data_IF_213981812225
#
_entry.id   IF_213981812225
#
_cell.length_a   1.000
_cell.length_b   1.000
_cell.length_c   1.000
_cell.angle_alpha   90.00
_cell.angle_beta   90.00
_cell.angle_gamma   90.00
#
_symmetry.space_group_name_H-M   'P 1'
#
loop_
_entity.id
_entity.type
_entity.pdbx_description
1 polymer ?
#
# COMPACT_ATOMS: atom_id res chain seq x y z
N UNK A 1 10.53 4.11 -20.30
CA UNK A 1 10.58 3.91 -19.39
C UNK A 1 10.28 2.72 -18.92
N UNK A 2 9.15 1.73 -19.13
CA UNK A 2 8.80 0.89 -18.31
C UNK A 2 9.10 -0.67 -18.98
N UNK A 3 9.98 -0.33 -19.48
CA UNK A 3 11.13 -2.02 -19.69
C UNK A 3 12.11 -2.32 -19.47
N UNK A 4 12.73 -1.35 -18.05
CA UNK A 4 13.39 -1.26 -17.29
C UNK A 4 13.78 -0.94 -16.24
N UNK A 5 14.28 -1.60 -15.02
CA UNK A 5 14.24 -1.96 -13.97
C UNK A 5 15.24 -1.49 -13.35
N UNK A 6 15.11 -0.23 -12.57
CA UNK A 6 16.14 1.26 -12.12
C UNK A 6 16.26 0.85 -10.74
N UNK A 7 15.06 1.30 -10.11
CA UNK A 7 15.45 0.79 -8.47
C UNK A 7 13.86 -0.22 -8.06
N UNK A 8 13.96 -0.41 -7.01
CA UNK A 8 13.06 -0.65 -6.30
C UNK A 8 13.31 -1.19 -4.95
N UNK A 9 12.14 -1.54 -4.06
CA UNK A 9 11.94 -1.12 -2.79
C UNK A 9 11.05 -2.36 -2.13
N UNK A 10 11.48 -3.16 -1.39
CA UNK A 10 10.96 -4.49 -1.27
C UNK A 10 10.85 -3.92 0.69
N UNK A 11 9.90 -4.21 1.03
CA UNK A 11 9.73 -4.18 2.41
C UNK A 11 8.62 -5.23 3.13
N UNK A 12 9.80 -6.05 4.05
CA UNK A 12 9.04 -7.26 4.90
C UNK A 12 8.36 -6.37 6.05
N UNK A 13 6.78 -6.84 5.90
CA UNK A 13 5.69 -6.12 6.79
C UNK A 13 5.57 -7.39 7.73
N UNK A 14 4.82 -7.06 8.74
CA UNK A 14 3.87 -7.64 9.67
C UNK A 14 3.07 -7.05 10.32
N UNK A 15 1.61 -7.22 10.53
CA UNK A 15 0.70 -7.06 10.67
C UNK A 15 0.32 -7.87 11.93
N UNK A 16 -0.22 -6.84 13.21
CA UNK A 16 -1.00 -7.41 14.36
C UNK A 16 -2.22 -6.77 15.07
N UNK A 17 -3.51 -7.12 14.32
CA UNK A 17 -5.05 -6.74 15.49
C UNK A 17 -4.38 -5.79 16.71
N UNK A 18 -4.71 -4.48 16.52
CA UNK A 18 -4.77 -3.80 17.85
C UNK A 18 -6.44 -3.99 18.66
N UNK A 19 -7.23 -4.58 17.80
CA UNK A 19 -8.79 -4.68 17.94
C UNK A 19 -9.66 -5.55 17.06
N UNK A 20 -10.56 -5.63 16.91
CA UNK A 20 -11.28 -7.21 15.86
C UNK A 20 -11.11 -6.47 15.00
N UNK A 21 -10.29 -7.51 13.85
CA UNK A 21 -10.24 -7.38 12.75
C UNK A 21 -11.40 -8.23 12.00
N UNK A 22 -11.74 -7.91 10.82
CA UNK A 22 -12.59 -8.58 9.90
C UNK A 22 -11.88 -8.44 8.10
N UNK A 23 -11.55 -9.03 7.50
CA UNK A 23 -11.37 -8.90 5.93
C UNK A 23 -12.37 -10.01 5.06
N UNK A 24 -13.60 -9.50 5.51
CA UNK A 24 -14.76 -10.17 5.04
C UNK A 24 -14.81 -11.26 3.70
N UNK A 25 -15.19 -12.14 3.33
CA UNK A 25 -15.06 -12.57 1.97
C UNK A 25 -16.16 -12.19 1.42
N UNK A 26 -16.19 -12.16 0.06
CA UNK A 26 -17.45 -12.15 -0.36
C UNK A 26 -18.19 -13.92 -0.95
N UNK A 27 -19.36 -13.19 -0.82
CA UNK A 27 -20.22 -14.47 -1.18
C UNK A 27 -20.85 -15.25 0.14
N UNK A 28 -21.67 -16.11 0.17
CA UNK A 28 -22.18 -16.63 1.49
C UNK A 28 -21.80 -17.73 1.13
N UNK A 29 -21.09 -18.57 2.36
CA UNK A 29 -20.36 -20.15 2.87
C UNK A 29 -21.47 -21.15 2.40
N UNK A 30 -21.79 -22.07 1.75
CA UNK A 30 -22.61 -23.35 1.93
C UNK A 30 -22.27 -23.78 3.09
N UNK A 31 -21.58 -23.80 3.73
CA UNK A 31 -21.47 -24.28 5.29
C UNK A 31 -22.20 -23.73 5.97
N UNK A 32 -23.10 -24.36 6.82
CA UNK A 32 -24.22 -23.40 7.90
C UNK A 32 -23.59 -23.48 9.15
N UNK A 33 -22.46 -24.42 9.36
CA UNK A 33 -21.82 -24.31 10.86
C UNK A 33 -20.77 -23.05 10.65
N UNK A 34 -20.48 -22.22 9.92
CA UNK A 34 -19.54 -21.13 9.94
C UNK A 34 -20.70 -19.75 10.35
N UNK A 35 -19.85 -19.05 10.78
CA UNK A 35 -20.56 -17.22 10.85
C UNK A 35 -21.14 -16.71 9.59
N UNK A 36 -22.30 -15.84 9.33
CA UNK A 36 -22.69 -15.39 8.16
C UNK A 36 -21.60 -14.49 7.48
N UNK A 37 -20.73 -13.45 8.40
CA UNK A 37 -19.54 -12.72 8.22
C UNK A 37 -18.10 -13.33 8.24
N UNK A 38 -17.88 -14.22 7.31
CA UNK A 38 -16.71 -14.90 7.44
C UNK A 38 -15.28 -14.31 6.77
N UNK A 39 -13.93 -14.51 7.88
CA UNK A 39 -12.96 -14.24 7.30
C UNK A 39 -12.26 -14.50 6.21
N UNK A 40 -11.53 -14.01 5.09
CA UNK A 40 -11.02 -14.66 3.56
C UNK A 40 -10.02 -16.05 4.44
N UNK A 41 -10.25 -16.60 3.60
CA UNK A 41 -9.21 -18.02 3.96
C UNK A 41 -8.50 -18.42 2.56
N UNK A 42 -7.45 -18.95 3.30
CA UNK A 42 -6.57 -19.94 2.25
C UNK A 42 -6.21 -21.17 2.45
N UNK A 43 -5.55 -21.74 1.50
CA UNK A 43 -5.01 -23.16 2.21
C UNK A 43 -2.95 -22.86 2.52
N UNK A 44 -2.65 -23.14 3.79
CA UNK A 44 -1.45 -23.04 3.85
C UNK A 44 -0.41 -24.33 3.84
N UNK A 45 0.31 -24.55 3.41
CA UNK A 45 0.79 -25.23 3.33
C UNK A 45 1.52 -26.29 4.61
N UNK A 46 2.05 -25.71 5.51
CA UNK A 46 2.30 -26.20 7.01
C UNK A 46 1.27 -25.87 7.94
N UNK A 47 -0.06 -24.93 7.58
CA UNK A 47 -0.85 -24.76 8.63
C UNK A 47 -2.34 -25.52 8.24
N UNK A 48 -2.69 -25.97 6.92
CA UNK A 48 -3.87 -26.29 6.29
C UNK A 48 -4.89 -24.77 6.27
N UNK A 49 -5.67 -25.26 6.32
CA UNK A 49 -6.66 -24.04 6.03
C UNK A 49 -6.98 -22.56 7.71
N UNK A 50 -6.09 -21.96 6.93
CA UNK A 50 -6.53 -20.63 7.71
C UNK A 50 -6.64 -19.01 6.94
N UNK A 51 -7.05 -18.10 7.63
CA UNK A 51 -7.39 -17.02 7.29
C UNK A 51 -6.01 -15.93 7.01
N UNK A 52 -6.42 -15.21 6.12
CA UNK A 52 -5.14 -14.24 5.62
C UNK A 52 -5.79 -12.71 4.96
N UNK A 53 -4.80 -12.21 5.08
CA UNK A 53 -4.86 -11.03 4.73
C UNK A 53 -4.51 -10.07 2.84
N UNK A 54 -5.51 -10.43 1.88
CA UNK A 54 -5.36 -9.99 0.52
C UNK A 54 -4.53 -8.92 0.47
N UNK A 55 -3.43 -8.65 -0.56
CA UNK A 55 -2.73 -7.31 -0.48
C UNK A 55 -3.60 -6.66 -1.61
N UNK A 56 -4.78 -6.91 -1.90
CA UNK A 56 -5.73 -5.73 -2.52
C UNK A 56 -6.52 -5.47 -1.61
N UNK A 57 -6.58 -6.07 -0.64
CA UNK A 57 -7.19 -4.95 0.81
C UNK A 57 -6.79 -3.95 1.45
N UNK A 58 -5.01 -4.51 1.68
CA UNK A 58 -4.42 -3.45 2.03
C UNK A 58 -3.91 -2.16 1.17
N UNK A 59 -3.88 -2.90 -0.48
CA UNK A 59 -3.63 -1.36 -1.30
C UNK A 59 -4.38 -0.88 -1.48
N UNK A 60 -5.82 -1.48 -1.57
CA UNK A 60 -7.05 -0.52 -1.14
C UNK A 60 -7.33 0.71 -0.26
N UNK A 61 -6.74 0.29 0.93
CA UNK A 61 -6.84 0.79 2.07
C UNK A 61 -6.15 1.70 1.99
N UNK A 62 -4.40 1.98 1.63
CA UNK A 62 -3.59 2.75 1.46
C UNK A 62 -3.88 3.93 0.12
N UNK A 63 -4.50 3.11 -1.00
CA UNK A 63 -4.56 3.59 -2.26
C UNK A 63 -5.88 4.85 -1.44
N UNK A 64 -6.99 4.47 -1.14
CA UNK A 64 -8.13 5.40 -0.78
C UNK A 64 -7.76 6.54 0.25
N UNK A 65 -6.17 6.01 1.30
CA UNK A 65 -5.84 7.20 1.75
C UNK A 65 -5.23 8.14 1.18
N UNK A 66 -4.69 7.69 0.17
CA UNK A 66 -3.49 8.70 -0.59
C UNK A 66 -4.29 9.37 -1.65
N UNK A 67 -5.93 8.59 -2.11
CA UNK A 67 -6.45 9.36 -2.77
C UNK A 67 -7.37 10.57 -2.31
N UNK A 68 -7.77 10.62 -0.64
CA UNK A 68 -8.41 11.59 0.19
C UNK A 68 -7.36 12.91 0.22
N UNK A 69 -6.02 12.26 0.82
CA UNK A 69 -4.59 13.58 1.22
C UNK A 69 -4.68 14.23 -0.35
N UNK A 70 -4.17 13.56 -1.27
CA UNK A 70 -4.19 14.51 -2.65
C UNK A 70 -5.64 14.80 -3.12
N UNK A 71 -6.65 15.02 -2.91
CA UNK A 71 -7.72 15.67 -3.36
C UNK A 71 -7.79 17.06 -2.11
N UNK A 72 -7.36 16.66 -1.04
CA UNK A 72 -7.34 17.87 -0.39
C UNK A 72 -6.31 18.92 -0.41
N UNK A 73 -5.03 18.48 -1.58
CA UNK A 73 -3.88 19.43 -1.93
C UNK A 73 -4.93 19.92 -3.32
N UNK A 74 -4.99 18.72 -3.98
CA UNK A 74 -5.58 19.07 -5.46
C UNK A 74 -4.69 20.43 -6.09
N UNK A 75 -3.69 20.43 -6.01
CA UNK A 75 -2.70 20.56 -6.86
C UNK A 75 -2.44 20.02 -8.41
N UNK A 76 -3.18 20.07 -9.73
CA UNK A 76 -3.36 20.09 -10.60
C UNK A 76 -1.87 20.40 -11.73
N UNK A 77 -1.17 20.79 -11.25
CA UNK A 77 0.02 21.40 -11.46
C UNK A 77 1.51 20.45 -11.67
N UNK A 78 0.85 20.03 -10.03
CA UNK A 78 1.94 18.63 -9.78
C UNK A 78 1.54 17.51 -9.59
N UNK A 79 2.46 16.66 -9.04
CA UNK A 79 1.39 15.11 -8.28
C UNK A 79 0.71 15.16 -7.80
N UNK A 80 0.10 16.52 -6.66
CA UNK A 80 -0.59 16.55 -5.91
C UNK A 80 -1.73 16.61 -6.20
N UNK A 81 -2.45 15.59 -6.84
CA UNK A 81 -4.02 15.90 -6.98
C UNK A 81 -4.35 14.38 -7.40
N UNK A 82 -5.92 14.26 -7.13
CA UNK A 82 -5.98 12.52 -6.91
C UNK A 82 -7.41 12.82 -7.81
N UNK A 83 -7.79 11.95 -8.76
CA UNK A 83 -8.84 12.00 -9.96
C UNK A 83 -9.78 11.18 -8.83
N UNK A 84 -11.06 11.35 -9.47
CA UNK A 84 -12.18 10.16 -9.09
C UNK A 84 -11.85 9.00 -8.68
N UNK A 85 -12.39 8.45 -7.64
CA UNK A 85 -11.74 7.15 -7.39
C UNK A 85 -12.65 5.95 -8.45
N UNK A 86 -13.86 6.01 -8.90
CA UNK A 86 -14.41 5.02 -9.38
C UNK A 86 -13.97 5.29 -11.03
N UNK A 87 -13.61 4.13 -11.42
CA UNK A 87 -13.09 4.05 -13.22
C UNK A 87 -13.89 4.65 -14.28
N UNK A 88 -15.43 4.68 -13.75
CA UNK A 88 -16.69 4.87 -14.57
C UNK A 88 -16.79 5.91 -14.96
N UNK A 89 -16.14 6.69 -13.71
CA UNK A 89 -16.82 8.22 -13.65
C UNK A 89 -15.93 9.03 -15.06
N UNK A 90 -16.50 9.72 -16.15
CA UNK A 90 -16.19 10.68 -16.38
C UNK A 90 -14.73 11.58 -16.70
N UNK A 91 -14.59 11.75 -15.10
CA UNK A 91 -13.52 12.36 -14.55
C UNK A 91 -12.09 11.61 -14.09
N UNK A 92 -12.64 10.45 -14.32
CA UNK A 92 -11.01 9.39 -13.83
C UNK A 92 -10.17 9.39 -14.90
N UNK A 93 -9.08 9.35 -14.70
CA UNK A 93 -7.62 9.26 -14.84
C UNK A 93 -8.11 7.99 -16.32
N UNK A 94 -8.43 6.69 -15.77
CA UNK A 94 -8.76 5.10 -16.65
C UNK A 94 -9.73 5.77 -17.47
N UNK A 95 -10.68 6.40 -17.87
CA UNK A 95 -11.29 7.13 -18.92
C UNK A 95 -11.28 8.46 -19.70
N UNK A 96 -10.05 9.50 -18.95
CA UNK A 96 -9.93 9.99 -19.98
C UNK A 96 -8.83 9.91 -20.43
N UNK A 97 -7.81 8.84 -19.84
CA UNK A 97 -6.69 8.35 -21.00
C UNK A 97 -7.11 6.88 -21.64
N UNK A 98 -8.22 6.88 -21.78
CA UNK A 98 -8.66 5.45 -22.30
C UNK A 98 -8.29 5.06 -23.86
N UNK A 99 -7.65 6.24 -24.47
CA UNK A 99 -7.82 6.18 -25.81
C UNK A 99 -6.35 6.81 -26.31
N UNK A 100 -5.36 6.99 -24.90
CA UNK A 100 -4.04 7.46 -25.09
C UNK A 100 -2.96 5.87 -25.07
N UNK A 101 -1.94 6.61 -26.43
CA UNK A 101 -1.42 5.05 -26.06
C UNK A 101 0.04 5.40 -26.07
N UNK A 102 0.59 6.97 -25.93
CA UNK A 102 1.95 7.21 -25.54
C UNK A 102 2.17 7.34 -23.89
N UNK A 103 2.83 6.10 -23.62
CA UNK A 103 2.97 5.71 -22.02
C UNK A 103 3.40 7.05 -21.50
N UNK A 104 4.56 8.22 -21.98
CA UNK A 104 4.83 9.14 -21.40
C UNK A 104 3.78 10.23 -20.48
N UNK A 105 2.97 10.62 -22.02
CA UNK A 105 1.37 11.07 -21.60
C UNK A 105 0.87 10.29 -20.75
N UNK A 106 0.37 9.61 -20.76
CA UNK A 106 -0.26 8.21 -19.75
C UNK A 106 0.43 8.33 -18.21
N UNK A 107 1.68 8.59 -18.26
CA UNK A 107 1.94 8.97 -16.90
C UNK A 107 1.84 10.10 -16.31
N UNK A 108 2.44 11.08 -17.32
CA UNK A 108 2.35 12.39 -16.85
C UNK A 108 1.32 13.25 -16.54
N UNK A 109 0.11 13.08 -17.48
CA UNK A 109 -1.59 12.98 -16.87
C UNK A 109 -1.87 12.85 -16.07
N UNK A 110 -1.68 11.43 -15.16
CA UNK A 110 -2.17 10.54 -14.50
C UNK A 110 -2.02 11.54 -13.38
N UNK A 111 -2.79 11.24 -12.51
CA UNK A 111 -3.38 11.59 -11.22
C UNK A 111 -1.84 11.14 -9.65
N UNK A 112 -1.28 11.58 -9.08
CA UNK A 112 -0.49 11.36 -8.35
C UNK A 112 -0.66 10.16 -7.78
N UNK A 113 -2.11 9.46 -7.70
CA UNK A 113 -2.60 8.38 -6.89
C UNK A 113 -2.40 7.27 -7.88
N UNK A 114 -3.03 7.69 -9.29
CA UNK A 114 -2.75 6.78 -10.52
C UNK A 114 -1.12 6.16 -10.81
N UNK A 115 -0.51 7.38 -10.52
CA UNK A 115 1.15 6.85 -10.74
C UNK A 115 1.74 5.88 -9.41
N UNK A 116 1.01 5.85 -8.51
CA UNK A 116 1.58 4.74 -7.78
C UNK A 116 0.99 3.73 -7.61
N UNK A 117 -0.49 3.57 -8.09
CA UNK A 117 -1.27 2.44 -7.81
C UNK A 117 -2.12 1.85 -9.10
N UNK A 118 -1.37 2.51 -9.84
CA UNK A 118 -2.06 2.00 -11.29
C UNK A 118 -3.70 2.50 -11.94
N UNK A 119 -3.89 2.13 -13.01
CA UNK A 119 -5.46 1.59 -13.29
C UNK A 119 -5.21 1.17 -15.27
N UNK A 120 -6.08 1.21 -15.38
CA UNK A 120 -6.14 0.43 -16.48
C UNK A 120 -5.40 0.58 -17.62
N UNK A 121 -5.12 1.67 -18.05
CA UNK A 121 -3.69 2.10 -18.98
C UNK A 121 -2.05 1.88 -18.38
N UNK A 122 -2.42 2.41 -16.70
CA UNK A 122 -1.41 2.61 -16.19
C UNK A 122 -0.97 1.27 -15.27
N UNK A 123 0.03 0.06 -15.53
CA UNK A 123 0.56 -0.48 -14.20
C UNK A 123 0.84 0.55 -12.90
N UNK A 124 0.32 0.05 -11.77
CA UNK A 124 1.14 0.54 -10.79
C UNK A 124 2.24 0.22 -10.21
N UNK A 125 2.60 1.17 -9.57
CA UNK A 125 4.69 0.87 -9.21
C UNK A 125 4.63 -0.10 -7.68
N UNK A 126 3.63 0.24 -6.67
CA UNK A 126 3.09 -0.07 -5.66
C UNK A 126 2.22 -1.99 -6.03
N UNK A 127 2.77 -2.72 -5.33
CA UNK A 127 2.54 -3.81 -5.19
C UNK A 127 2.64 -4.32 -3.68
N UNK A 128 1.49 -5.11 -3.44
CA UNK A 128 0.96 -5.83 -1.99
C UNK A 128 0.95 -7.38 -1.65
N UNK A 129 1.65 -8.16 -1.74
CA UNK A 129 1.66 -9.86 -1.31
C UNK A 129 0.34 -9.64 -0.16
N UNK A 130 0.12 -11.24 -0.83
CA UNK A 130 -0.72 -11.52 0.17
C UNK A 130 -0.40 -11.82 2.04
N UNK A 131 -0.83 -11.26 2.99
CA UNK A 131 -0.36 -11.54 4.12
C UNK A 131 -0.75 -12.27 4.70
N UNK A 132 0.14 -13.67 4.92
CA UNK A 132 0.02 -14.74 5.40
C UNK A 132 0.02 -15.23 6.82
N UNK A 133 -0.45 -15.83 7.86
CA UNK A 133 0.18 -15.97 9.30
C UNK A 133 1.48 -16.15 9.86
N UNK A 134 1.79 -15.49 10.36
CA UNK A 134 3.51 -15.95 10.91
C UNK A 134 3.05 -16.82 12.23
N UNK A 135 2.08 -16.67 12.93
CA UNK A 135 1.87 -17.53 13.84
C UNK A 135 0.08 -17.40 14.38
N UNK A 136 -0.18 -18.19 15.39
CA UNK A 136 -1.45 -18.95 15.34
C UNK A 136 -2.73 -17.55 15.42
N UNK A 137 -3.32 -17.77 14.31
CA UNK A 137 -4.28 -16.48 14.74
C UNK A 137 -4.99 -16.95 15.11
N UNK A 138 -5.86 -16.21 16.28
CA UNK A 138 -7.14 -16.19 17.04
C UNK A 138 -8.40 -15.75 16.64
N UNK A 139 -9.43 -16.40 16.44
CA UNK A 139 -10.67 -15.84 15.69
C UNK A 139 -12.16 -15.95 16.98
N UNK A 140 -12.47 -14.82 16.58
CA UNK A 140 -13.82 -15.13 17.80
C UNK A 140 -15.27 -14.83 16.93
N UNK A 141 -16.28 -15.20 17.28
CA UNK A 141 -17.25 -14.95 16.85
C UNK A 141 -18.03 -13.63 17.63
N UNK A 142 -18.51 -12.66 17.27
CA UNK A 142 -19.29 -11.68 17.77
C UNK A 142 -20.32 -11.51 16.53
N UNK A 143 -21.64 -10.93 17.60
CA UNK A 143 -23.03 -11.00 17.42
C UNK A 143 -22.79 -9.40 16.86
N UNK A 144 -23.63 -9.13 15.79
CA UNK A 144 -24.44 -8.11 15.55
C UNK A 144 -25.78 -7.69 15.49
N UNK A 145 -26.50 -6.97 15.47
CA UNK A 145 -27.95 -6.47 15.56
C UNK A 145 -27.73 -5.09 14.52
N UNK A 146 -28.66 -5.11 13.67
CA UNK A 146 -29.16 -3.71 13.21
C UNK A 146 -30.31 -2.91 13.55
N UNK A 147 -30.09 -2.70 14.35
CA UNK A 147 -31.68 -1.80 14.96
C UNK A 147 -32.18 -0.55 14.31
N UNK A 148 -33.58 -0.97 13.89
CA UNK A 148 -34.61 0.43 12.79
C UNK A 148 -34.07 1.54 14.15
N UNK A 149 -34.07 2.72 13.53
CA UNK A 149 -34.48 4.84 13.85
C UNK A 149 -35.71 4.32 14.48
N UNK A 150 -36.14 4.21 13.17
CA UNK A 150 -38.02 4.11 13.47
C UNK A 150 -38.64 3.65 14.54
N UNK A 151 -38.44 2.14 14.51
CA UNK A 151 -39.48 1.18 15.41
C UNK A 151 -38.65 0.96 17.03
N UNK A 152 -37.36 1.38 16.84
CA UNK A 152 -36.32 0.90 17.85
C UNK A 152 -36.22 -0.58 17.92
N UNK A 153 -37.07 -1.57 17.00
CA UNK A 153 -37.04 -2.62 16.90
C UNK A 153 -35.83 -3.41 16.09
N UNK A 154 -35.42 -4.45 16.07
CA UNK A 154 -34.60 -5.76 15.68
C UNK A 154 -34.94 -5.41 14.01
N UNK A 155 -34.18 -4.53 12.93
CA UNK A 155 -34.41 -4.89 11.67
C UNK A 155 -33.83 -5.75 10.60
N UNK A 156 -32.74 -6.58 10.83
CA UNK A 156 -31.72 -7.76 10.53
C UNK A 156 -30.85 -7.77 11.62
N UNK A 157 -30.65 -9.32 11.93
CA UNK A 157 -30.07 -10.17 12.87
C UNK A 157 -30.68 -11.02 13.92
N UNK A 158 -29.99 -12.20 14.66
CA UNK A 158 -28.71 -11.58 15.02
C UNK A 158 -27.92 -12.05 14.13
N UNK A 159 -26.87 -11.57 13.76
CA UNK A 159 -25.58 -11.84 12.92
C UNK A 159 -24.24 -12.68 13.05
N UNK A 160 -23.51 -13.07 12.69
CA UNK A 160 -22.38 -13.50 13.18
C UNK A 160 -21.21 -13.22 12.16
N UNK A 161 -20.41 -12.55 13.34
CA UNK A 161 -19.51 -12.27 12.31
C UNK A 161 -17.66 -12.88 12.99
N UNK A 162 -16.85 -13.70 12.34
CA UNK A 162 -15.79 -13.73 12.51
C UNK A 162 -14.83 -12.74 12.71
N UNK A 163 -13.92 -12.69 13.56
CA UNK A 163 -12.57 -11.50 14.15
C UNK A 163 -11.81 -12.05 14.55
N UNK A 164 -10.63 -11.85 13.46
CA UNK A 164 -9.35 -12.51 14.26
C UNK A 164 -9.03 -11.15 15.29
N UNK A 165 -8.89 -11.95 16.36
CA UNK A 165 -8.87 -11.14 17.62
C UNK A 165 -6.74 -10.88 18.43
N UNK A 166 -5.85 -11.69 17.67
CA UNK A 166 -4.96 -11.97 18.19
C UNK A 166 -4.45 -12.45 17.04
N UNK A 167 -2.67 -12.32 16.92
CA UNK A 167 -1.73 -13.21 15.92
C UNK A 167 -1.41 -11.76 14.77
N UNK A 168 -0.01 -12.50 14.18
CA UNK A 168 0.66 -11.43 12.80
C UNK A 168 0.56 -12.72 11.66
N UNK A 169 0.36 -11.27 10.79
CA UNK A 169 0.03 -11.59 9.43
C UNK A 169 1.08 -10.92 8.80
N UNK A 170 2.19 -11.66 7.93
CA UNK A 170 3.46 -11.00 7.42
C UNK A 170 3.15 -11.30 5.82
N UNK A 171 4.20 -10.03 4.99
CA UNK A 171 3.96 -9.93 3.26
C UNK A 171 4.97 -9.07 3.28
N UNK A 172 4.69 -8.55 1.88
CA UNK A 172 5.89 -7.58 1.18
C UNK A 172 4.82 -6.62 0.83
N UNK A 173 5.28 -5.46 0.90
CA UNK A 173 5.28 -4.60 -0.54
C UNK A 173 6.44 -4.09 -1.44
N UNK A 174 6.55 -4.10 -2.69
CA UNK A 174 7.07 -4.26 -3.44
C UNK A 174 6.95 -2.54 -4.36
N UNK A 175 7.55 -1.61 -4.25
CA UNK A 175 7.74 -0.39 -4.91
C UNK A 175 9.21 -0.07 -5.81
N UNK A 176 8.24 -0.30 -7.12
CA UNK A 176 9.39 -0.78 -8.40
C UNK A 176 9.68 1.05 -9.20
N UNK A 177 10.33 1.58 -9.41
CA UNK A 177 10.94 2.18 -10.74
C UNK A 177 10.37 3.47 -9.79
N UNK A 178 10.30 3.76 -8.35
CA UNK A 178 9.62 4.83 -7.72
C UNK A 178 10.61 6.32 -7.69
N UNK A 179 9.73 7.07 -7.72
CA UNK A 179 10.21 8.89 -7.29
C UNK A 179 10.32 9.10 -5.87
N UNK A 180 10.75 9.54 -5.78
CA UNK A 180 11.06 9.41 -4.26
C UNK A 180 9.70 10.50 -3.24
N UNK A 181 8.99 10.82 -4.28
CA UNK A 181 7.67 11.62 -3.29
C UNK A 181 6.80 10.26 -3.43
N UNK A 182 6.47 9.20 -4.50
CA UNK A 182 6.18 7.90 -3.97
C UNK A 182 6.56 7.62 -2.69
N UNK A 183 7.34 7.04 -2.49
CA UNK A 183 8.22 6.58 -1.47
C UNK A 183 7.85 7.56 -0.45
N UNK A 184 8.05 8.96 -0.04
CA UNK A 184 7.46 9.48 1.01
C UNK A 184 5.89 9.56 1.50
N UNK A 185 5.04 9.41 0.47
CA UNK A 185 3.93 9.10 0.37
C UNK A 185 3.41 7.44 1.21
N UNK A 186 4.01 7.06 0.88
CA UNK A 186 3.92 5.19 0.91
C UNK A 186 4.68 5.46 2.67
N UNK A 187 5.52 5.49 3.03
CA UNK A 187 6.01 6.35 4.13
C UNK A 187 4.90 6.54 5.05
N UNK A 188 4.43 7.57 4.41
CA UNK A 188 3.29 8.25 5.32
C UNK A 188 2.15 7.42 5.71
N UNK A 189 1.42 7.00 4.58
CA UNK A 189 0.61 5.83 5.02
C UNK A 189 0.81 4.60 5.75
N UNK A 190 1.90 4.12 5.96
CA UNK A 190 2.01 2.99 6.64
C UNK A 190 2.08 3.42 8.20
N UNK A 191 2.89 4.80 8.66
CA UNK A 191 2.73 5.68 9.65
C UNK A 191 1.19 5.95 9.70
N UNK A 192 0.36 6.69 9.11
CA UNK A 192 -0.89 7.19 9.58
C UNK A 192 -2.12 5.41 10.09
N UNK A 193 -1.49 4.23 9.51
CA UNK A 193 -1.58 2.71 9.87
C UNK A 193 -2.14 2.88 11.42
N UNK A 194 -0.28 3.32 11.62
CA UNK A 194 -0.08 2.52 13.32
C UNK A 194 -0.42 3.69 14.13
N UNK A 195 -0.39 5.30 13.80
CA UNK A 195 -1.39 6.18 14.14
C UNK A 195 -2.79 5.90 14.21
N UNK A 196 -3.46 4.95 13.73
CA UNK A 196 -4.93 4.58 13.66
C UNK A 196 -5.73 5.58 12.87
N UNK A 197 -5.84 6.43 11.87
CA UNK A 197 -5.85 7.29 10.90
C UNK A 197 -6.32 6.45 9.53
N UNK A 198 -5.83 5.16 9.19
CA UNK A 198 -6.01 4.76 8.69
C UNK A 198 -6.76 2.99 9.12
N UNK A 199 -7.67 2.81 9.23
CA UNK A 199 -8.45 1.40 9.83
C UNK A 199 -8.59 0.44 8.41
N UNK A 200 -8.19 -1.19 8.87
CA UNK A 200 -8.24 -2.01 7.75
C UNK A 200 -9.87 -2.74 7.88
N UNK A 201 -9.90 -3.46 6.80
CA UNK A 201 -10.99 -4.33 6.43
C UNK A 201 -12.49 -3.80 6.88
N UNK A 202 -13.24 -4.63 7.24
CA UNK A 202 -15.20 -4.32 7.61
C UNK A 202 -14.57 -3.34 9.08
N UNK A 203 -16.52 -3.22 9.12
CA UNK A 203 -16.50 -2.33 10.84
C UNK A 203 -15.45 -1.01 10.59
N UNK A 204 -15.20 -0.31 10.17
CA UNK A 204 -14.07 1.06 10.55
C UNK A 204 -14.56 1.50 11.48
N UNK A 205 -15.92 2.14 11.01
CA UNK A 205 -16.58 2.86 12.03
C UNK A 205 -17.56 2.35 13.20
N UNK A 206 -17.23 1.43 13.71
CA UNK A 206 -17.82 0.22 14.76
C UNK A 206 -17.00 -0.47 15.55
N UNK A 207 -15.87 0.45 15.85
CA UNK A 207 -14.19 0.06 16.94
C UNK A 207 -13.75 -1.02 15.70
N UNK A 208 -14.20 -1.53 14.49
CA UNK A 208 -13.09 -2.47 13.96
C UNK A 208 -11.63 -1.95 13.22
N UNK A 209 -10.81 -2.97 13.07
CA UNK A 209 -9.60 -2.54 11.83
C UNK A 209 -8.61 -1.90 12.58
N UNK A 210 -8.45 -1.50 13.60
CA UNK A 210 -6.71 -1.03 14.19
C UNK A 210 -5.97 -1.87 14.24
N UNK A 211 -5.23 -1.85 13.35
CA UNK A 211 -3.84 -2.53 13.73
C UNK A 211 -2.44 -1.86 13.56
N UNK A 212 -1.63 -2.67 14.24
CA UNK A 212 -0.24 -2.63 14.00
C UNK A 212 0.45 -2.86 12.93
N UNK A 213 1.09 -2.46 12.13
CA UNK A 213 1.84 -2.45 11.06
C UNK A 213 3.41 -2.10 11.12
N UNK A 214 4.42 -2.88 10.93
CA UNK A 214 5.87 -2.60 11.04
C UNK A 214 6.52 -3.35 10.43
N UNK A 215 7.63 -2.44 9.75
CA UNK A 215 8.60 -3.27 8.76
C UNK A 215 9.72 -3.64 9.19
N UNK A 216 9.81 -4.84 9.07
CA UNK A 216 10.83 -5.71 9.56
C UNK A 216 12.35 -5.46 9.00
N UNK A 217 11.88 -5.56 7.24
CA UNK A 217 13.45 -5.36 6.63
C UNK A 217 12.87 -4.42 5.72
N UNK A 218 14.07 -3.70 5.18
CA UNK A 218 13.84 -2.87 3.68
C UNK A 218 14.69 -3.13 3.33
N UNK A 219 14.74 -3.80 1.83
CA UNK A 219 15.48 -3.91 0.82
C UNK A 219 15.37 -2.62 -0.34
N UNK A 220 16.62 -2.23 -0.64
CA UNK A 220 16.03 -1.32 -1.55
C UNK A 220 17.78 -2.48 -2.92
N UNK A 221 17.13 -2.52 -4.10
CA UNK A 221 17.67 -2.89 -5.32
C UNK A 221 18.34 -1.77 -6.53
N UNK A 222 19.10 -1.53 -6.13
CA UNK A 222 19.21 -0.34 -7.42
C UNK A 222 20.32 -0.26 -8.69
N UNK A 223 19.91 0.05 -9.99
CA UNK A 223 20.68 -0.24 -11.14
C UNK A 223 22.05 0.25 -11.03
N UNK A 224 23.21 -0.53 -11.15
CA UNK A 224 24.43 0.01 -11.45
C UNK A 224 25.23 -0.64 -10.79
N UNK A 225 26.61 -0.64 -10.50
CA UNK A 225 27.70 -1.72 -9.58
C UNK A 225 27.98 0.05 -8.12
N UNK A 226 27.89 1.39 -8.87
CA UNK A 226 28.69 2.07 -7.73
C UNK A 226 27.30 3.08 -7.30
N UNK A 227 26.90 3.02 -6.00
CA UNK A 227 26.18 3.90 -5.48
C UNK A 227 26.69 4.26 -4.20
N UNK A 228 26.66 5.37 -3.50
CA UNK A 228 27.02 6.11 -2.87
C UNK A 228 26.08 5.36 -1.43
N UNK A 229 26.65 5.08 -0.24
CA UNK A 229 25.71 4.08 0.66
C UNK A 229 24.15 4.96 1.35
N UNK A 230 24.42 6.00 1.15
CA UNK A 230 23.51 7.17 2.34
C UNK A 230 22.76 8.08 1.07
N UNK A 231 22.74 7.36 -0.16
CA UNK A 231 21.78 8.78 -1.15
C UNK A 231 20.82 7.09 -1.65
N UNK A 232 19.54 7.26 -1.53
CA UNK A 232 18.90 7.02 -2.30
C UNK A 232 18.51 7.34 -3.70
N UNK A 233 18.39 6.67 -4.68
CA UNK A 233 18.47 7.22 -6.35
C UNK A 233 16.47 6.66 -6.45
N UNK A 234 15.60 8.63 -6.62
CA UNK A 234 14.19 8.11 -7.44
C UNK A 234 14.21 7.85 -8.76
N UNK A 235 13.67 7.22 -9.60
CA UNK A 235 13.51 6.98 -11.17
C UNK A 235 14.12 7.67 -11.60
N UNK A 236 13.69 9.93 -11.53
CA UNK A 236 14.56 10.54 -12.45
C UNK A 236 15.86 10.88 -12.53
N UNK A 237 16.94 10.52 -11.41
CA UNK A 237 18.35 10.43 -11.43
C UNK A 237 18.94 9.24 -12.32
N UNK A 238 17.87 8.04 -12.62
CA UNK A 238 18.82 7.17 -13.57
C UNK A 238 18.41 7.72 -15.17
N UNK A 239 17.52 8.15 -15.19
CA UNK A 239 16.92 8.86 -16.89
C UNK A 239 17.93 9.71 -17.22
N UNK A 240 17.72 10.03 -18.45
CA UNK A 240 18.10 11.49 -18.94
C UNK A 240 16.72 12.71 -18.87
N UNK A 241 17.10 14.06 -19.41
CA UNK A 241 16.38 14.88 -19.05
C UNK A 241 15.59 15.29 -20.45
N UNK A 242 15.11 14.49 -21.66
CA UNK A 242 13.70 14.30 -22.32
C UNK A 242 13.18 13.51 -21.46
N UNK A 243 13.49 12.09 -20.68
CA UNK A 243 12.76 11.21 -20.08
C UNK A 243 12.11 12.04 -19.09
N UNK A 244 12.63 12.96 -18.47
CA UNK A 244 12.43 13.47 -17.41
C UNK A 244 11.36 14.74 -17.80
N UNK A 245 11.08 14.78 -18.51
CA UNK A 245 10.52 15.85 -19.60
C UNK A 245 9.00 15.60 -19.66
N UNK A 246 9.72 14.57 -20.41
CA UNK A 246 8.49 13.85 -20.98
C UNK A 246 7.32 12.87 -20.18
N UNK A 247 7.94 12.12 -19.53
CA UNK A 247 7.03 11.56 -17.88
C UNK A 247 6.45 12.55 -17.36
N UNK A 248 7.24 13.46 -16.97
CA UNK A 248 6.92 14.56 -15.89
C UNK A 248 7.45 14.16 -14.63
N UNK A 249 8.31 13.89 -14.65
CA UNK A 249 8.76 13.39 -13.28
C UNK A 249 9.29 14.37 -12.03
N UNK A 250 8.90 14.04 -10.86
CA UNK A 250 9.33 15.04 -9.86
C UNK A 250 10.92 15.27 -9.37
N UNK A 251 10.85 16.51 -9.21
CA UNK A 251 11.99 16.58 -7.85
C UNK A 251 11.51 16.42 -6.47
N UNK A 252 12.33 15.64 -5.35
CA UNK A 252 14.03 15.71 -5.75
C UNK A 252 14.01 14.22 -6.32
N UNK A 253 15.23 14.04 -7.12
CA UNK A 253 15.47 12.82 -7.75
C UNK A 253 16.03 12.02 -7.26
N UNK A 254 16.94 12.49 -5.94
CA UNK A 254 17.46 11.84 -4.83
C UNK A 254 17.13 12.28 -3.63
N UNK A 255 17.49 10.95 -2.75
CA UNK A 255 17.42 11.35 -0.89
C UNK A 255 18.91 11.06 -0.62
N UNK A 256 19.49 12.38 0.34
CA UNK A 256 20.80 12.51 1.02
C UNK A 256 20.90 11.84 2.37
N UNK A 257 21.86 11.78 2.93
CA UNK A 257 21.95 11.59 4.65
C UNK A 257 20.68 10.68 5.18
N UNK A 258 21.06 9.43 3.93
CA UNK A 258 20.21 8.21 4.46
C UNK A 258 21.20 7.21 5.36
N UNK A 259 20.66 6.66 6.58
CA UNK A 259 21.43 5.65 7.45
C UNK A 259 22.09 4.77 6.34
N UNK A 260 23.82 4.38 6.81
CA UNK A 260 24.28 3.63 6.54
C UNK A 260 22.98 2.13 6.38
N UNK A 261 23.82 0.80 5.28
CA UNK A 261 22.60 0.22 4.67
C UNK A 261 23.39 -0.89 6.23
N UNK A 262 22.54 -2.15 6.66
CA UNK A 262 22.99 -2.93 7.41
C UNK A 262 23.85 -4.38 6.79
N UNK A 263 23.60 -4.04 4.85
CA UNK A 263 24.54 -5.28 4.70
C UNK A 263 24.45 -4.31 3.08
N UNK A 264 25.20 -4.45 2.10
CA UNK A 264 25.63 -4.35 1.16
C UNK A 264 26.27 -5.01 0.31
N UNK A 265 25.65 -5.35 -0.93
CA UNK A 265 26.16 -6.78 -1.56
C UNK A 265 26.02 -5.74 -3.19
N UNK A 266 26.55 -6.41 -4.18
CA UNK A 266 26.85 -6.83 -5.43
C UNK A 266 25.66 -7.69 -5.67
N UNK A 267 24.38 -7.38 -6.42
CA UNK A 267 23.82 -8.80 -7.04
C UNK A 267 23.10 -8.31 -8.49
N UNK A 268 24.58 -8.73 -9.29
CA UNK A 268 24.92 -8.64 -10.44
C UNK A 268 24.94 -7.34 -11.10
N UNK A 269 23.75 -6.63 -12.07
CA UNK A 269 23.57 -5.90 -12.17
C UNK A 269 22.85 -4.80 -11.34
N UNK A 270 22.94 -5.07 -10.14
CA UNK A 270 22.01 -4.12 -9.59
C UNK A 270 23.45 -4.39 -7.96
N UNK A 271 23.13 -2.97 -7.06
CA UNK A 271 23.51 -3.19 -6.00
C UNK A 271 22.41 -3.23 -5.05
N UNK A 272 22.17 -4.23 -4.34
CA UNK A 272 21.45 -4.26 -2.89
C UNK A 272 21.74 -3.95 -1.04
N UNK A 273 21.05 -3.16 -0.96
CA UNK A 273 20.78 -2.25 0.48
C UNK A 273 20.11 -2.72 1.44
N UNK A 274 20.58 -3.75 2.35
CA UNK A 274 19.49 -3.73 3.63
C UNK A 274 19.62 -2.95 4.69
N UNK A 275 18.49 -3.10 4.97
CA UNK A 275 18.24 -1.89 6.50
C UNK A 275 17.53 -2.71 7.19
N UNK A 276 17.57 -2.65 8.79
CA UNK A 276 16.63 -2.98 9.82
C UNK A 276 15.48 -1.89 9.72
N UNK A 277 14.50 -2.53 10.80
CA UNK A 277 13.30 -1.82 11.16
C UNK A 277 13.73 -0.69 11.79
N UNK A 278 14.71 -0.66 12.29
CA UNK A 278 15.30 0.79 13.06
C UNK A 278 15.92 1.85 12.01
N UNK A 279 16.58 1.37 11.28
CA UNK A 279 17.03 2.51 10.18
C UNK A 279 16.04 2.65 9.07
N UNK A 280 14.67 1.69 9.13
CA UNK A 280 13.50 2.24 7.94
C UNK A 280 13.02 3.17 9.05
N UNK A 281 12.37 3.55 10.16
CA UNK A 281 12.04 4.56 10.23
C UNK A 281 12.34 5.57 10.03
N UNK A 282 14.33 6.33 10.25
CA UNK A 282 14.70 7.02 9.88
C UNK A 282 14.66 7.04 8.64
N UNK A 283 14.74 6.33 7.29
CA UNK A 283 14.44 6.50 6.00
C UNK A 283 12.83 7.14 5.78
N UNK A 284 12.28 6.46 6.46
CA UNK A 284 10.51 6.87 6.67
C UNK A 284 10.68 8.06 6.57
N UNK A 285 11.03 9.02 7.68
CA UNK A 285 11.13 10.12 7.74
C UNK A 285 11.44 10.88 7.36
N UNK A 286 12.60 10.82 6.94
CA UNK A 286 13.11 11.61 5.31
C UNK A 286 12.75 11.57 4.60
N UNK A 287 12.15 10.38 4.07
CA UNK A 287 10.90 10.12 2.91
C UNK A 287 9.87 11.15 3.17
N UNK A 288 9.12 11.52 4.06
CA UNK A 288 8.19 12.20 4.37
C UNK A 288 8.26 13.60 4.10
N UNK A 289 9.40 14.01 5.28
CA UNK A 289 10.28 15.38 4.94
C UNK A 289 10.29 16.03 3.84
N UNK A 290 10.59 14.79 3.05
CA UNK A 290 10.52 15.35 1.31
C UNK A 290 9.43 15.75 0.17
N UNK A 291 8.50 15.18 1.08
CA UNK A 291 6.99 15.99 0.46
C UNK A 291 6.54 17.01 0.73
N UNK A 292 7.33 17.64 1.58
CA UNK A 292 7.21 19.81 1.58
C UNK A 292 8.72 20.32 1.05
N UNK A 293 9.38 19.28 0.41
CA UNK A 293 10.59 20.06 -0.72
C UNK A 293 10.19 20.44 -1.84
N UNK A 294 9.02 19.79 -2.60
CA UNK A 294 8.69 19.71 -4.09
C UNK A 294 7.44 20.47 -4.17
#
# INVERSE_FOLDING_TARGET
>A
MHKTRYNALSLTLSLTPKGPLLIKAGGISPNPSLPDMQFVRTFHPERGETVYIPGSSLKGVVRGFVEKALRTLDDRTSWRWACDTFPDLASSCAKQLGKEENSATIYSKSCGACRIFGHTRLKGRVAFTDLSPLDEVRTEVRYGVAISRLSHAVAQGPFEMEVAVSGTFGGHLVLENFEIWQLGLLALSLESVNQGLIKVGFGKNRGFGEVSLRVEEARLDEAGTHCEPTVWRGLAAFVGDADRQAYGLASPPILNGMPEPAKMESAGLCTRRIYSAERWADIARKAVESLDAV
#
